data_IF_144787931911
#
_entry.id   IF_144787931911
#
_cell.length_a   1.000
_cell.length_b   1.000
_cell.length_c   1.000
_cell.angle_alpha   90.00
_cell.angle_beta   90.00
_cell.angle_gamma   90.00
#
_symmetry.space_group_name_H-M   'P 1'
#
loop_
_entity.id
_entity.type
_entity.pdbx_description
1 polymer ?
#
# COMPACT_ATOMS: atom_id res chain seq x y z
N UNK A 1 -11.46 -7.51 -20.08
CA UNK A 1 -11.92 -7.05 -18.37
C UNK A 1 -13.35 -8.05 -18.34
N UNK A 2 -13.48 -9.24 -18.07
CA UNK A 2 -14.23 -9.73 -17.88
C UNK A 2 -14.41 -11.35 -17.49
N UNK A 3 -14.36 -11.83 -16.29
CA UNK A 3 -13.79 -13.01 -15.66
C UNK A 3 -14.22 -12.89 -14.40
N UNK A 4 -14.39 -11.68 -13.67
CA UNK A 4 -14.59 -11.43 -12.32
C UNK A 4 -16.30 -11.34 -11.87
N UNK A 5 -16.57 -12.30 -10.79
CA UNK A 5 -17.74 -12.38 -10.32
C UNK A 5 -18.07 -10.77 -9.28
N UNK A 6 -19.04 -10.67 -9.30
CA UNK A 6 -19.82 -9.96 -8.64
C UNK A 6 -19.61 -10.28 -6.81
N UNK A 7 -18.76 -8.78 -6.11
CA UNK A 7 -18.70 -9.33 -5.14
C UNK A 7 -19.98 -9.47 -3.82
N UNK A 8 -21.09 -9.99 -4.41
CA UNK A 8 -22.57 -10.29 -3.50
C UNK A 8 -22.10 -11.82 -4.21
N UNK A 9 -21.60 -12.49 -5.40
CA UNK A 9 -21.44 -13.60 -5.67
C UNK A 9 -20.77 -14.73 -4.80
N UNK A 10 -19.51 -13.56 -4.27
CA UNK A 10 -18.37 -13.88 -3.24
C UNK A 10 -18.73 -14.42 -2.20
N UNK A 11 -18.21 -15.46 -1.54
CA UNK A 11 -18.69 -16.13 -0.26
C UNK A 11 -17.00 -16.49 1.07
N UNK A 12 -16.29 -16.27 0.47
CA UNK A 12 -15.20 -16.86 0.99
C UNK A 12 -14.14 -15.77 0.71
N UNK A 13 -13.48 -15.88 1.87
CA UNK A 13 -12.15 -14.83 1.91
C UNK A 13 -11.08 -15.58 1.10
N UNK A 14 -11.27 -16.66 0.74
CA UNK A 14 -9.96 -16.97 -0.61
C UNK A 14 -10.48 -16.63 -1.77
N UNK A 15 -11.93 -17.01 -2.29
CA UNK A 15 -12.25 -16.73 -3.45
C UNK A 15 -11.92 -15.02 -3.61
N UNK A 16 -12.21 -14.04 -2.47
CA UNK A 16 -12.31 -12.94 -2.83
C UNK A 16 -10.73 -12.26 -2.89
N UNK A 17 -9.83 -12.95 -2.24
CA UNK A 17 -8.16 -12.79 -2.47
C UNK A 17 -7.71 -13.08 -3.80
N UNK A 18 -8.28 -14.13 -4.03
CA UNK A 18 -8.21 -15.16 -5.64
C UNK A 18 -8.31 -14.10 -7.20
N UNK A 19 -9.00 -13.10 -6.82
CA UNK A 19 -9.19 -11.62 -7.56
C UNK A 19 -8.21 -10.63 -7.39
N UNK A 20 -7.75 -9.58 -8.19
CA UNK A 20 -7.03 -8.20 -7.93
C UNK A 20 -7.85 -7.26 -8.06
N UNK A 21 -8.26 -6.99 -6.92
CA UNK A 21 -9.10 -4.98 -7.10
C UNK A 21 -8.50 -4.59 -6.81
N UNK A 22 -8.64 -3.35 -7.35
CA UNK A 22 -8.37 -1.56 -7.25
C UNK A 22 -9.03 -1.05 -6.21
N UNK A 23 -8.29 -0.09 -5.99
CA UNK A 23 -8.91 0.48 -4.44
C UNK A 23 -10.27 1.13 -4.79
N UNK A 24 -10.41 2.02 -5.80
CA UNK A 24 -11.73 2.37 -6.47
C UNK A 24 -12.71 1.17 -6.72
N UNK A 25 -12.82 0.22 -6.71
CA UNK A 25 -13.36 -1.02 -6.93
C UNK A 25 -13.62 -1.34 -5.34
N UNK A 26 -12.79 -1.18 -4.79
CA UNK A 26 -13.57 -2.00 -3.23
C UNK A 26 -13.95 -0.65 -2.12
N UNK A 27 -13.68 0.42 -2.69
CA UNK A 27 -14.28 1.57 -2.25
C UNK A 27 -16.08 1.37 -2.59
N UNK A 28 -16.32 1.35 -3.96
CA UNK A 28 -17.69 1.27 -4.44
C UNK A 28 -18.20 0.22 -3.96
N UNK A 29 -17.74 -1.09 -4.17
CA UNK A 29 -18.16 -2.43 -2.94
C UNK A 29 -18.50 -1.92 -1.41
N UNK A 30 -17.83 -1.07 -0.87
CA UNK A 30 -18.20 -0.71 0.75
C UNK A 30 -19.14 0.19 0.31
N UNK A 31 -19.55 1.17 -0.10
CA UNK A 31 -20.50 2.10 -0.78
C UNK A 31 -21.85 1.09 -0.75
N UNK A 32 -21.57 0.18 -1.82
CA UNK A 32 -22.71 -0.42 -2.14
C UNK A 32 -23.39 -1.42 -0.86
N UNK A 33 -22.55 -1.72 0.44
CA UNK A 33 -23.11 -2.71 1.16
C UNK A 33 -23.09 -1.71 2.58
N UNK A 34 -23.10 -0.42 1.95
CA UNK A 34 -23.53 1.05 3.01
C UNK A 34 -22.70 0.76 4.73
N UNK A 35 -21.13 0.39 4.53
CA UNK A 35 -20.01 0.74 4.99
C UNK A 35 -19.16 1.55 4.92
N UNK A 36 -18.22 1.84 5.54
CA UNK A 36 -17.34 3.00 5.58
C UNK A 36 -16.59 2.56 4.37
N UNK A 37 -16.75 3.63 3.79
CA UNK A 37 -15.74 3.93 2.43
C UNK A 37 -14.41 4.24 2.08
N UNK A 38 -13.93 5.03 3.66
CA UNK A 38 -13.13 5.39 3.93
C UNK A 38 -11.22 4.42 4.15
N UNK A 39 -10.69 5.33 3.88
CA UNK A 39 -9.27 4.50 4.09
C UNK A 39 -8.54 4.34 3.06
N UNK A 40 -7.06 3.32 3.47
CA UNK A 40 -6.47 3.13 2.32
C UNK A 40 -7.04 1.78 1.67
N UNK A 41 -5.98 1.45 0.55
CA UNK A 41 -6.91 -0.09 -0.02
C UNK A 41 -6.67 -1.23 0.76
N UNK A 42 -5.49 -1.14 1.78
CA UNK A 42 -5.58 -2.72 2.64
C UNK A 42 -6.64 -2.44 3.71
N UNK A 43 -6.68 -1.28 4.12
CA UNK A 43 -7.95 -0.88 4.89
C UNK A 43 -9.20 -1.64 4.30
N UNK A 44 -9.64 -1.13 3.23
CA UNK A 44 -10.94 -1.46 2.39
C UNK A 44 -11.10 -3.10 2.23
N UNK A 45 -9.57 -3.68 1.60
CA UNK A 45 -9.98 -5.35 1.91
C UNK A 45 -9.98 -6.06 3.35
N UNK A 46 -9.31 -5.40 4.16
CA UNK A 46 -9.54 -6.20 5.31
C UNK A 46 -10.90 -5.88 6.21
N UNK A 47 -11.81 -4.69 5.57
CA UNK A 47 -12.97 -4.56 5.62
C UNK A 47 -13.86 -5.64 5.44
N UNK A 48 -13.52 -5.55 4.04
CA UNK A 48 -14.53 -6.59 3.27
C UNK A 48 -14.17 -8.08 3.55
N UNK A 49 -12.77 -8.49 4.04
CA UNK A 49 -12.29 -9.77 4.49
C UNK A 49 -12.92 -10.10 5.86
N UNK A 50 -13.06 -9.40 6.70
CA UNK A 50 -14.02 -9.31 8.25
C UNK A 50 -15.24 -9.25 8.06
N UNK A 51 -15.76 -8.16 6.93
CA UNK A 51 -17.36 -8.64 6.17
C UNK A 51 -18.10 -9.55 6.05
N UNK A 52 -17.32 -10.61 5.25
CA UNK A 52 -17.10 -11.85 4.28
C UNK A 52 -17.20 -13.09 5.57
N UNK A 53 -16.46 -12.91 6.75
CA UNK A 53 -15.81 -13.34 7.85
C UNK A 53 -17.20 -13.38 8.79
N UNK A 54 -17.38 -12.33 9.09
CA UNK A 54 -18.54 -12.16 10.46
C UNK A 54 -19.83 -12.09 10.16
N UNK A 55 -19.97 -12.14 8.44
CA UNK A 55 -21.47 -11.56 8.09
C UNK A 55 -21.73 -10.32 8.55
N UNK A 56 -23.09 -9.82 7.47
CA UNK A 56 -23.40 -8.26 7.59
C UNK A 56 -23.76 -7.93 9.30
N UNK A 57 -24.25 -8.60 9.83
CA UNK A 57 -25.17 -8.26 11.21
C UNK A 57 -23.93 -8.04 12.17
N UNK A 58 -23.07 -9.28 12.59
CA UNK A 58 -22.21 -9.18 13.55
C UNK A 58 -20.92 -8.30 12.90
N UNK A 59 -20.59 -7.61 11.45
CA UNK A 59 -19.71 -6.86 11.57
C UNK A 59 -20.01 -5.29 11.91
N UNK A 60 -21.10 -5.06 11.56
CA UNK A 60 -22.47 -3.88 11.66
C UNK A 60 -22.41 -3.25 13.29
N UNK A 61 -22.33 -4.62 14.29
CA UNK A 61 -22.24 -4.58 15.22
C UNK A 61 -20.56 -4.34 16.03
N UNK A 62 -20.00 -5.04 15.24
CA UNK A 62 -18.04 -4.61 15.50
C UNK A 62 -18.12 -3.51 14.88
N UNK A 63 -18.08 -2.78 13.85
CA UNK A 63 -18.45 -1.47 13.63
C UNK A 63 -18.42 -0.26 14.65
N UNK A 64 -19.79 -0.28 14.82
CA UNK A 64 -20.84 0.50 15.62
C UNK A 64 -20.11 0.71 17.11
N UNK A 65 -19.52 -0.74 17.53
CA UNK A 65 -18.80 -0.67 19.07
C UNK A 65 -17.39 -0.18 18.95
N UNK A 66 -16.70 -0.25 17.59
CA UNK A 66 -15.03 0.37 17.89
C UNK A 66 -15.70 1.96 17.46
N UNK A 67 -15.59 2.72 18.23
CA UNK A 67 -15.46 4.11 18.43
C UNK A 67 -13.97 4.59 17.76
N UNK A 68 -14.04 4.61 16.34
CA UNK A 68 -12.94 5.20 15.40
C UNK A 68 -12.80 6.34 16.49
N UNK A 69 -11.46 6.49 17.12
CA UNK A 69 -11.30 8.16 16.99
C UNK A 69 -11.44 8.96 16.02
N UNK A 70 -12.14 9.72 16.36
CA UNK A 70 -12.34 11.20 15.63
C UNK A 70 -11.05 11.40 15.15
N UNK A 71 -10.71 11.15 13.88
CA UNK A 71 -9.59 11.80 12.96
C UNK A 71 -9.45 12.97 13.72
N UNK A 72 -8.30 12.88 14.37
CA UNK A 72 -7.87 14.49 14.44
C UNK A 72 -7.61 15.30 13.39
N UNK A 73 -8.14 16.79 13.28
CA UNK A 73 -7.70 17.41 12.18
C UNK A 73 -6.87 17.77 12.19
N UNK A 74 -5.64 17.78 11.49
CA UNK A 74 -4.10 18.66 12.10
C UNK A 74 -4.77 20.25 11.41
N UNK A 75 -4.30 20.96 12.24
CA UNK A 75 -4.34 22.48 12.47
C UNK A 75 -3.60 22.87 10.97
N UNK A 76 -4.29 23.95 10.45
CA UNK A 76 -3.78 24.44 9.61
C UNK A 76 -2.18 25.19 9.73
N UNK A 77 -1.37 24.98 8.85
CA UNK A 77 -0.01 24.78 8.62
C UNK A 77 0.55 25.84 9.36
N UNK A 78 1.87 25.72 10.48
CA UNK A 78 2.20 26.11 11.27
C UNK A 78 3.41 27.09 10.90
N UNK A 79 3.88 28.20 10.76
CA UNK A 79 4.90 29.17 10.04
C UNK A 79 6.05 28.82 11.48
N UNK A 80 6.09 27.99 12.46
CA UNK A 80 7.41 27.80 13.00
C UNK A 80 8.39 26.77 12.51
N UNK A 81 9.68 27.32 13.00
CA UNK A 81 10.33 26.45 12.64
C UNK A 81 10.44 25.27 13.35
N UNK A 82 10.64 24.13 12.35
CA UNK A 82 10.87 22.74 12.53
C UNK A 82 11.55 22.16 13.43
N UNK A 83 12.08 21.69 14.78
CA UNK A 83 12.96 21.12 15.46
C UNK A 83 12.64 19.88 15.70
N UNK A 84 13.51 19.31 16.42
CA UNK A 84 13.38 18.00 16.80
C UNK A 84 11.95 17.56 17.68
N UNK A 85 11.94 18.22 18.80
CA UNK A 85 10.24 18.28 19.33
C UNK A 85 9.29 18.60 19.08
N UNK A 86 9.49 19.31 17.68
CA UNK A 86 8.06 19.24 17.34
C UNK A 86 7.47 18.32 16.73
N UNK A 87 5.97 18.56 17.30
CA UNK A 87 4.83 17.37 17.54
C UNK A 87 4.25 17.13 16.35
N UNK A 88 4.36 16.25 15.19
CA UNK A 88 3.65 15.85 13.86
C UNK A 88 2.72 16.26 13.86
N UNK A 89 1.81 16.17 14.57
CA UNK A 89 0.32 16.11 14.21
C UNK A 89 -0.21 17.38 14.64
N UNK A 90 -0.52 17.68 16.00
CA UNK A 90 -0.64 19.22 16.61
C UNK A 90 0.37 20.26 16.09
N UNK A 91 0.89 20.45 15.72
CA UNK A 91 1.60 21.41 15.25
C UNK A 91 1.97 21.55 13.63
N UNK A 92 1.18 20.45 12.82
CA UNK A 92 0.46 20.51 11.68
C UNK A 92 2.01 20.10 10.85
N UNK A 93 2.94 19.37 10.80
CA UNK A 93 4.22 19.05 9.88
C UNK A 93 3.57 18.24 9.16
N UNK A 94 4.05 18.28 7.88
CA UNK A 94 3.90 17.33 6.76
C UNK A 94 4.99 16.94 6.15
N UNK A 95 5.24 15.63 5.26
CA UNK A 95 6.04 15.17 4.65
C UNK A 95 6.20 16.06 3.48
N UNK A 96 6.48 17.28 3.27
CA UNK A 96 6.72 18.55 2.58
C UNK A 96 8.02 19.17 2.23
N UNK A 97 8.67 20.16 1.43
CA UNK A 97 9.72 20.55 1.15
C UNK A 97 10.74 20.77 2.18
N UNK A 98 9.59 21.69 3.23
CA UNK A 98 10.39 22.13 4.54
C UNK A 98 10.85 21.18 5.20
N UNK A 99 9.43 20.40 5.64
CA UNK A 99 10.67 18.80 6.71
C UNK A 99 11.68 17.95 6.05
N UNK A 100 11.57 17.88 4.32
CA UNK A 100 12.95 17.39 3.73
C UNK A 100 13.83 18.17 4.12
N UNK A 101 13.97 19.56 3.87
CA UNK A 101 15.07 20.44 3.95
C UNK A 101 15.09 20.35 5.35
N UNK A 102 14.55 20.52 6.70
CA UNK A 102 15.07 20.05 7.85
C UNK A 102 16.02 18.60 7.99
N UNK A 103 15.58 17.88 7.65
CA UNK A 103 16.15 16.53 7.58
C UNK A 103 17.41 16.40 6.78
N UNK A 104 17.66 17.13 5.86
CA UNK A 104 18.80 16.97 4.93
C UNK A 104 19.68 17.73 5.64
N UNK A 105 19.38 18.96 6.52
CA UNK A 105 20.20 19.71 6.80
C UNK A 105 20.71 19.03 8.06
N UNK A 106 19.91 17.98 8.89
CA UNK A 106 19.95 17.49 10.05
C UNK A 106 20.90 16.61 9.73
N UNK A 107 21.16 15.28 8.52
CA UNK A 107 21.98 14.40 8.50
C UNK A 107 23.24 14.66 7.51
N UNK A 108 23.33 15.97 6.89
CA UNK A 108 24.45 16.79 5.87
C UNK A 108 24.08 15.97 4.40
N UNK A 109 22.96 15.84 4.27
CA UNK A 109 22.72 14.73 3.20
C UNK A 109 22.36 15.37 1.92
N UNK A 110 22.65 15.58 0.50
CA UNK A 110 22.38 16.28 -0.89
C UNK A 110 21.12 16.15 -0.88
N UNK A 111 20.54 14.97 -0.54
CA UNK A 111 19.36 14.17 -0.90
C UNK A 111 18.65 13.46 0.55
N UNK A 112 17.43 13.83 0.78
CA UNK A 112 16.70 12.87 1.48
C UNK A 112 15.43 12.41 1.04
N UNK A 113 14.97 11.15 1.44
CA UNK A 113 13.71 10.76 0.83
C UNK A 113 12.98 9.97 1.88
N UNK A 114 11.87 10.29 2.51
CA UNK A 114 10.72 9.99 3.51
C UNK A 114 10.95 8.53 3.38
N UNK A 115 10.81 7.71 4.78
CA UNK A 115 10.58 6.40 3.97
C UNK A 115 9.35 5.86 4.53
N UNK A 116 8.89 4.85 4.02
CA UNK A 116 7.26 4.32 3.83
C UNK A 116 6.95 4.05 5.43
N UNK A 117 7.90 3.60 6.49
CA UNK A 117 8.17 3.53 7.84
C UNK A 117 7.45 4.81 8.84
N UNK A 118 8.39 5.56 7.94
CA UNK A 118 7.97 7.02 8.33
C UNK A 118 6.57 7.61 8.49
N UNK A 119 6.00 7.35 7.30
CA UNK A 119 5.00 7.57 7.02
C UNK A 119 3.56 7.12 7.63
N UNK A 120 3.55 5.62 7.63
CA UNK A 120 3.20 4.40 8.26
C UNK A 120 2.74 5.19 10.03
N UNK A 121 3.84 5.42 10.33
CA UNK A 121 3.90 5.86 12.17
C UNK A 121 3.33 6.88 12.08
N UNK A 122 2.81 7.72 11.27
CA UNK A 122 2.21 8.98 11.37
C UNK A 122 0.63 8.53 11.09
N UNK A 123 0.96 8.15 9.86
CA UNK A 123 -0.75 7.41 9.97
C UNK A 123 -1.49 6.44 11.34
N UNK A 124 -0.47 5.54 12.05
CA UNK A 124 -1.03 5.02 12.72
C UNK A 124 -1.04 5.98 14.21
N UNK A 125 -0.14 6.99 14.09
CA UNK A 125 -0.67 7.84 15.40
C UNK A 125 -1.81 8.88 15.29
N UNK A 126 -2.38 8.95 13.84
CA UNK A 126 -3.13 9.59 13.49
C UNK A 126 -4.47 8.79 14.09
N UNK A 127 -4.24 7.61 14.09
CA UNK A 127 -5.82 6.51 13.96
C UNK A 127 -6.16 6.35 15.16
N UNK A 128 -4.89 6.39 16.11
CA UNK A 128 -4.76 6.07 17.69
C UNK A 128 -5.14 7.46 18.75
N UNK A 129 -4.86 8.66 18.00
CA UNK A 129 -5.00 9.53 18.78
C UNK A 129 -3.71 10.15 19.13
N UNK A 130 -2.27 9.51 19.01
CA UNK A 130 -1.48 9.96 19.43
C UNK A 130 -0.69 11.21 19.40
N UNK A 131 -1.13 12.18 19.99
CA UNK A 131 -0.53 13.58 19.07
C UNK A 131 1.10 14.25 19.84
N UNK A 132 1.37 13.00 20.62
CA UNK A 132 3.12 13.29 20.84
C UNK A 132 4.27 13.09 19.96
N UNK A 133 3.76 11.98 18.98
CA UNK A 133 4.72 11.56 18.07
C UNK A 133 5.38 12.85 17.41
N UNK A 134 6.99 13.17 18.02
CA UNK A 134 7.53 14.08 17.54
C UNK A 134 8.49 13.71 16.14
N UNK A 135 9.26 14.47 15.99
CA UNK A 135 10.01 14.55 14.65
C UNK A 135 11.41 13.43 14.78
N UNK A 136 11.99 13.81 16.28
CA UNK A 136 13.12 12.90 16.58
C UNK A 136 12.33 11.54 16.57
N UNK A 137 11.23 11.11 17.22
CA UNK A 137 10.87 9.59 16.92
C UNK A 137 10.31 9.30 14.81
N UNK A 138 10.34 9.87 14.74
CA UNK A 138 10.47 9.91 13.02
C UNK A 138 11.72 9.48 12.15
N UNK A 139 12.89 10.45 12.72
CA UNK A 139 13.85 10.29 12.47
C UNK A 139 14.75 8.90 13.04
N UNK A 140 14.13 8.58 14.66
CA UNK A 140 14.84 7.17 14.81
C UNK A 140 13.81 6.11 14.23
N UNK A 141 12.80 6.11 13.54
CA UNK A 141 12.09 5.15 12.29
C UNK A 141 12.96 5.47 11.58
N UNK A 142 13.50 6.08 11.00
CA UNK A 142 14.26 6.28 9.86
C UNK A 142 15.54 5.47 9.70
N UNK A 143 16.22 5.85 10.75
CA UNK A 143 17.34 4.96 11.54
C UNK A 143 17.18 3.52 11.42
N UNK A 144 16.33 3.10 12.05
CA UNK A 144 16.05 2.31 12.75
C UNK A 144 14.56 1.23 11.90
N UNK A 145 14.50 1.18 11.12
CA UNK A 145 12.76 1.08 10.18
C UNK A 145 12.42 -0.44 10.67
N UNK A 146 11.28 -0.75 10.69
CA UNK A 146 10.62 -2.31 11.31
C UNK A 146 10.94 -2.95 10.16
N UNK A 147 11.19 -4.09 10.37
CA UNK A 147 12.07 -5.10 9.85
C UNK A 147 10.42 -6.17 10.01
N UNK A 148 9.03 -6.04 10.30
CA UNK A 148 8.51 -6.79 9.97
C UNK A 148 7.33 -5.84 9.01
N UNK A 149 6.89 -7.24 8.33
CA UNK A 149 5.97 -6.70 6.75
C UNK A 149 4.53 -6.46 7.50
N UNK A 150 4.15 -5.31 7.37
CA UNK A 150 2.73 -4.73 8.18
C UNK A 150 1.55 -5.17 6.85
N UNK A 151 0.14 -5.22 7.04
CA UNK A 151 -0.63 -5.89 6.43
C UNK A 151 -0.91 -4.89 5.05
N UNK A 152 -0.67 -3.61 5.09
CA UNK A 152 -0.02 -3.22 3.86
C UNK A 152 0.17 -3.15 2.59
N UNK A 153 1.41 -4.24 3.42
CA UNK A 153 2.39 -4.81 2.38
C UNK A 153 2.01 -6.10 1.37
N UNK A 154 1.00 -6.71 2.12
CA UNK A 154 0.27 -7.99 1.60
C UNK A 154 -0.69 -7.32 0.39
N UNK A 155 -0.94 -6.43 0.20
CA UNK A 155 -1.55 -5.53 -0.47
C UNK A 155 -1.44 -5.24 -1.65
N UNK A 156 -0.14 -4.62 -1.82
CA UNK A 156 0.77 -4.04 -2.50
C UNK A 156 1.03 -5.45 -3.92
N UNK A 157 0.04 -6.40 -4.00
CA UNK A 157 0.62 -7.18 -4.76
C UNK A 157 1.73 -7.04 -6.36
N UNK A 158 1.78 -5.84 -6.97
CA UNK A 158 2.28 -5.43 -7.47
C UNK A 158 3.63 -5.59 -7.23
N UNK A 159 3.67 -4.47 -6.16
CA UNK A 159 5.19 -4.13 -5.98
C UNK A 159 5.96 -5.48 -5.44
N UNK A 160 5.17 -6.69 -5.07
CA UNK A 160 5.70 -7.58 -4.14
C UNK A 160 6.19 -8.36 -5.61
N UNK A 161 5.04 -8.62 -6.62
CA UNK A 161 5.18 -9.31 -7.95
C UNK A 161 6.83 -8.42 -8.40
N UNK A 162 6.77 -7.63 -9.11
CA UNK A 162 7.93 -6.27 -9.42
C UNK A 162 9.16 -6.99 -8.47
N UNK A 163 9.35 -6.90 -7.16
CA UNK A 163 10.57 -7.44 -6.58
C UNK A 163 10.94 -8.73 -6.59
N UNK A 164 10.26 -9.78 -6.60
CA UNK A 164 9.73 -11.12 -6.83
C UNK A 164 10.85 -11.37 -8.12
N UNK A 165 9.93 -10.74 -9.26
CA UNK A 165 10.45 -10.58 -10.84
C UNK A 165 11.79 -10.00 -10.81
N UNK A 166 12.31 -9.19 -10.25
CA UNK A 166 14.13 -8.81 -10.55
C UNK A 166 14.54 -9.62 -9.38
N UNK A 167 14.22 -10.26 -8.10
CA UNK A 167 14.97 -10.84 -7.42
C UNK A 167 15.49 -12.42 -7.82
N UNK A 168 14.87 -12.74 -8.96
CA UNK A 168 14.90 -13.83 -10.10
C UNK A 168 15.57 -14.18 -10.60
N UNK A 169 16.85 -15.14 -10.67
CA UNK A 169 18.00 -15.18 -11.45
C UNK A 169 17.79 -15.30 -12.62
N UNK A 170 16.35 -15.72 -13.24
CA UNK A 170 16.48 -16.35 -14.83
C UNK A 170 15.97 -14.45 -15.26
N UNK A 171 15.15 -14.08 -14.76
CA UNK A 171 15.23 -12.35 -15.61
C UNK A 171 16.28 -11.46 -15.13
N UNK A 172 17.48 -12.23 -14.70
CA UNK A 172 18.44 -11.07 -14.82
C UNK A 172 19.04 -10.77 -15.99
N UNK A 173 19.08 -11.93 -17.06
CA UNK A 173 19.45 -11.63 -18.49
C UNK A 173 18.44 -10.00 -19.00
N UNK A 174 17.44 -10.33 -18.90
CA UNK A 174 16.28 -9.82 -19.33
C UNK A 174 16.12 -8.40 -20.41
N UNK A 175 15.92 -7.07 -20.99
CA UNK A 175 16.42 -5.88 -21.46
C UNK A 175 14.66 -5.92 -21.17
N UNK A 176 14.61 -4.30 -20.50
CA UNK A 176 13.68 -3.25 -20.36
C UNK A 176 12.53 -4.37 -19.41
N UNK A 177 13.42 -4.67 -17.98
CA UNK A 177 12.68 -5.60 -17.08
C UNK A 177 10.96 -4.88 -16.66
N UNK A 178 11.24 -3.38 -16.50
CA UNK A 178 9.68 -3.15 -16.11
C UNK A 178 8.77 -3.13 -16.56
N UNK A 179 8.66 -3.30 -18.34
CA UNK A 179 8.16 -3.27 -19.12
C UNK A 179 7.58 -4.76 -19.40
N UNK A 180 8.45 -5.55 -19.42
CA UNK A 180 7.80 -7.26 -18.60
C UNK A 180 7.34 -7.69 -17.90
N UNK A 181 7.73 -7.00 -16.90
CA UNK A 181 6.99 -6.91 -15.48
C UNK A 181 5.59 -6.64 -15.64
N UNK A 182 5.57 -5.59 -16.10
CA UNK A 182 3.92 -5.20 -16.21
C UNK A 182 3.41 -5.95 -17.15
N UNK A 183 4.21 -6.52 -18.36
CA UNK A 183 2.98 -7.31 -18.94
C UNK A 183 2.65 -8.59 -18.49
N UNK A 184 3.76 -8.93 -18.03
CA UNK A 184 3.04 -10.75 -17.53
C UNK A 184 2.49 -10.24 -15.93
N UNK A 185 2.40 -9.22 -15.20
CA UNK A 185 1.61 -8.86 -14.17
C UNK A 185 0.17 -8.52 -15.03
N UNK A 186 0.27 -8.01 -15.81
CA UNK A 186 -1.60 -7.93 -16.73
C UNK A 186 -1.79 -9.59 -16.99
N UNK A 187 -1.19 -10.10 -17.63
CA UNK A 187 -1.68 -11.90 -17.51
C UNK A 187 -1.72 -11.91 -16.13
N UNK A 188 -1.19 -12.24 -15.41
CA UNK A 188 -1.50 -12.53 -13.79
C UNK A 188 -2.27 -12.16 -13.31
N UNK A 189 -2.78 -10.71 -12.84
CA UNK A 189 -3.87 -10.12 -12.42
C UNK A 189 -4.84 -10.23 -13.03
N UNK A 190 -5.51 -10.91 -14.14
CA UNK A 190 -6.30 -10.81 -14.93
C UNK A 190 -6.77 -12.49 -14.72
N UNK A 191 -6.08 -13.32 -14.42
CA UNK A 191 -6.16 -14.77 -14.03
C UNK A 191 -6.66 -14.71 -12.40
N UNK A 192 -7.29 -15.64 -12.12
CA UNK A 192 -7.52 -16.22 -10.71
C UNK A 192 -6.54 -17.43 -10.58
N UNK A 193 -6.09 -16.89 -9.39
CA UNK A 193 -5.11 -17.43 -8.64
C UNK A 193 -4.05 -16.48 -8.10
N UNK A 194 -2.53 -17.35 -7.47
CA UNK A 194 -1.82 -16.48 -7.32
C UNK A 194 -1.06 -15.45 -7.42
N UNK A 195 -0.96 -14.29 -7.58
CA UNK A 195 -0.62 -12.71 -7.81
C UNK A 195 0.77 -12.31 -7.94
N UNK A 196 1.27 -13.63 -7.38
CA UNK A 196 3.19 -13.45 -7.13
C UNK A 196 3.67 -14.03 -8.56
N UNK A 197 5.04 -13.43 -8.76
CA UNK A 197 5.87 -13.62 -9.77
C UNK A 197 5.98 -15.19 -9.87
N UNK A 198 6.10 -16.36 -10.69
CA UNK A 198 6.23 -17.47 -11.11
C UNK A 198 7.09 -18.12 -12.07
N UNK A 199 8.35 -18.39 -11.99
CA UNK A 199 9.35 -18.56 -13.49
C UNK A 199 8.64 -19.41 -14.35
N UNK A 200 7.62 -20.00 -14.40
CA UNK A 200 6.79 -20.42 -15.24
C UNK A 200 6.15 -19.62 -16.50
N UNK A 201 5.91 -18.39 -15.87
CA UNK A 201 5.51 -17.19 -16.59
C UNK A 201 6.45 -16.66 -17.77
N UNK A 202 7.59 -16.98 -17.69
CA UNK A 202 8.65 -16.49 -18.85
C UNK A 202 8.87 -17.74 -19.70
N UNK A 203 8.71 -18.78 -19.30
CA UNK A 203 8.71 -20.13 -20.57
C UNK A 203 7.32 -20.29 -21.02
N UNK A 204 5.74 -19.32 -20.38
CA UNK A 204 4.47 -19.54 -20.95
C UNK A 204 4.60 -18.26 -22.18
N UNK A 205 5.17 -17.17 -21.52
CA UNK A 205 5.24 -15.83 -22.50
C UNK A 205 6.06 -15.91 -23.51
N UNK A 206 7.46 -16.70 -24.09
CA UNK A 206 9.03 -16.30 -24.14
C UNK A 206 8.49 -15.56 -25.25
N UNK A 207 7.54 -16.18 -26.20
CA UNK A 207 7.20 -15.67 -27.70
C UNK A 207 7.02 -12.98 -27.60
N UNK A 208 6.16 -13.47 -26.49
CA UNK A 208 5.60 -11.86 -26.24
C UNK A 208 7.15 -11.31 -25.41
N UNK A 209 8.18 -11.75 -24.84
CA UNK A 209 9.01 -11.41 -23.96
C UNK A 209 9.92 -10.71 -25.13
N UNK A 210 10.27 -11.94 -25.99
CA UNK A 210 11.39 -11.76 -26.93
C UNK A 210 10.76 -10.47 -27.64
N UNK A 211 9.45 -10.60 -28.33
CA UNK A 211 8.85 -9.06 -29.09
C UNK A 211 9.05 -7.74 -28.15
N UNK A 212 8.81 -8.03 -26.86
CA UNK A 212 9.26 -6.52 -26.19
C UNK A 212 10.89 -6.53 -25.44
N UNK A 213 11.61 -7.45 -25.84
CA UNK A 213 12.85 -7.38 -25.54
C UNK A 213 13.22 -6.30 -26.84
N UNK A 214 12.95 -6.64 -27.86
CA UNK A 214 13.02 -6.16 -29.32
C UNK A 214 12.93 -4.59 -29.24
N UNK A 215 11.72 -4.45 -28.69
CA UNK A 215 10.69 -3.22 -29.38
C UNK A 215 11.50 -2.14 -28.21
N UNK A 216 12.46 -2.12 -27.12
CA UNK A 216 12.93 -0.83 -26.27
C UNK A 216 14.22 -0.86 -26.94
N UNK A 217 14.95 -0.81 -27.85
CA UNK A 217 16.04 -0.87 -28.47
C UNK A 217 16.00 0.11 -29.79
N UNK A 218 15.12 1.34 -29.37
CA UNK A 218 14.72 2.43 -30.34
C UNK A 218 13.99 3.50 -29.37
#
# INVERSE_FOLDING_TARGET
>A
MKSRPSFEKIKTVSEFESHYWYREELQEICLNLKISSKGAKAELEERLRSYITLGREKFLKKESSSKTPISVRRKTKSEKEITLKSKIIPEGIRFDSKFREFCREYYDLKKFSFTKAMAEAVRDAEKVGNLKLSVQDLLKIYENPPKEERPDDRVLRWNRFVKDFHSDPKTSPLKNKLNIAAFLWGKVRDRVGSKKFDPSLLEEFAKDIRILEAKGNK
#
